data_IF_047457015076
#
_entry.id   IF_047457015076
#
_cell.length_a   1.000
_cell.length_b   1.000
_cell.length_c   1.000
_cell.angle_alpha   90.00
_cell.angle_beta   90.00
_cell.angle_gamma   90.00
#
_symmetry.space_group_name_H-M   'P 1'
#
loop_
_entity.id
_entity.type
_entity.pdbx_description
1 polymer ?
#
# COMPACT_ATOMS: atom_id res chain seq x y z
N UNK A 1 4.74 11.35 11.54
CA UNK A 1 4.09 11.71 10.23
C UNK A 1 3.25 10.02 9.69
N UNK A 2 2.46 9.73 8.92
CA UNK A 2 1.41 8.57 9.21
C UNK A 2 1.74 8.14 7.27
N UNK A 3 2.31 9.17 6.26
CA UNK A 3 2.33 8.44 5.05
C UNK A 3 3.68 9.28 4.73
N UNK A 4 4.52 8.45 4.10
CA UNK A 4 5.95 8.48 3.40
C UNK A 4 5.40 8.80 2.22
N UNK A 5 5.69 9.83 1.33
CA UNK A 5 6.22 9.85 -0.20
C UNK A 5 7.55 9.59 -0.17
N UNK A 6 7.62 7.88 -1.35
CA UNK A 6 8.83 8.04 -1.95
C UNK A 6 9.76 8.81 -2.94
N UNK A 7 10.43 8.85 -3.82
CA UNK A 7 10.57 9.70 -4.64
C UNK A 7 10.97 8.95 -5.78
N UNK A 8 11.43 7.80 -5.57
CA UNK A 8 11.19 6.28 -6.55
C UNK A 8 10.52 5.12 -5.89
N UNK A 9 10.14 4.27 -7.13
CA UNK A 9 9.67 2.83 -6.68
C UNK A 9 11.16 2.22 -5.89
N UNK A 10 12.23 2.06 -6.49
CA UNK A 10 13.22 1.83 -5.57
C UNK A 10 13.88 2.15 -4.31
N UNK A 11 12.66 3.12 -4.06
CA UNK A 11 13.56 3.90 -2.73
C UNK A 11 12.28 3.37 -1.89
N UNK A 12 10.78 3.06 -2.70
CA UNK A 12 9.83 2.58 -1.86
C UNK A 12 9.97 1.10 -1.47
N UNK A 13 10.92 0.43 -2.26
CA UNK A 13 10.65 -0.95 -1.91
C UNK A 13 12.03 -1.38 -0.68
N UNK A 14 13.33 -0.07 -0.99
CA UNK A 14 14.41 -0.22 -0.23
C UNK A 14 13.75 0.08 1.42
N UNK A 15 13.00 1.12 1.59
CA UNK A 15 11.92 1.67 3.05
C UNK A 15 10.95 0.05 3.36
N UNK A 16 10.51 -0.34 2.96
CA UNK A 16 9.34 -0.86 3.25
C UNK A 16 10.25 -3.03 3.30
N UNK A 17 11.35 -2.94 2.77
CA UNK A 17 12.07 -4.14 3.02
C UNK A 17 13.42 -3.92 4.41
N UNK A 18 13.41 -2.15 4.50
CA UNK A 18 14.30 -1.90 5.90
C UNK A 18 13.31 -2.36 6.63
N UNK A 19 12.11 -1.77 6.85
CA UNK A 19 11.17 -1.59 7.79
C UNK A 19 10.60 -3.19 8.42
N UNK A 20 10.25 -3.97 7.30
CA UNK A 20 10.39 -5.39 7.11
C UNK A 20 11.09 -6.14 8.05
N UNK A 21 12.59 -6.34 7.54
CA UNK A 21 13.74 -6.70 8.09
C UNK A 21 14.55 -6.63 9.12
N UNK A 22 14.66 -4.86 9.38
CA UNK A 22 15.40 -4.56 10.07
C UNK A 22 14.66 -3.91 11.33
N UNK A 23 13.55 -3.08 11.12
CA UNK A 23 12.38 -2.47 12.27
C UNK A 23 11.93 -3.66 12.60
N UNK A 24 12.00 -5.10 12.19
CA UNK A 24 10.32 -6.14 12.40
C UNK A 24 9.30 -5.64 12.77
N UNK A 25 8.86 -4.58 11.46
CA UNK A 25 7.64 -4.32 11.53
C UNK A 25 6.88 -5.31 10.47
N UNK A 26 5.45 -5.38 10.77
CA UNK A 26 4.31 -6.09 10.02
C UNK A 26 4.12 -5.25 8.80
N UNK A 27 4.02 -5.82 7.53
CA UNK A 27 3.56 -5.16 6.31
C UNK A 27 2.59 -5.69 5.76
N UNK A 28 1.56 -5.12 5.14
CA UNK A 28 0.75 -5.19 4.24
C UNK A 28 0.69 -4.46 2.41
N UNK A 29 0.36 -5.30 1.34
CA UNK A 29 0.71 -4.73 0.68
C UNK A 29 -0.37 -4.56 -0.57
N UNK A 30 -0.97 -3.44 -1.18
CA UNK A 30 -2.17 -2.85 -1.81
C UNK A 30 -1.76 -2.22 -3.00
N UNK A 31 -2.40 -2.28 -3.87
CA UNK A 31 -2.62 -1.25 -4.78
C UNK A 31 -4.04 -0.65 -5.16
N UNK A 32 -4.17 0.59 -5.14
CA UNK A 32 -5.11 1.77 -4.55
C UNK A 32 -5.46 2.49 -6.51
N UNK A 33 -6.59 2.68 -6.50
CA UNK A 33 -7.00 3.88 -7.43
C UNK A 33 -7.48 3.41 -8.53
N UNK A 34 -7.53 1.89 -8.16
CA UNK A 34 -8.58 1.26 -9.42
C UNK A 34 -10.03 1.30 -8.72
N UNK A 35 -11.23 0.28 -9.25
CA UNK A 35 -12.70 0.43 -9.42
C UNK A 35 -12.62 -0.32 -7.98
N UNK A 36 -11.72 -1.40 -7.74
CA UNK A 36 -11.16 -2.25 -6.27
C UNK A 36 -9.75 -2.40 -6.07
N UNK A 37 -9.44 -2.41 -4.60
CA UNK A 37 -8.20 -2.67 -4.33
C UNK A 37 -7.53 -4.03 -4.98
N UNK A 38 -6.18 -3.88 -5.15
CA UNK A 38 -5.46 -5.32 -5.71
C UNK A 38 -4.61 -5.94 -4.80
N UNK A 39 -4.69 -7.02 -4.33
CA UNK A 39 -3.71 -7.59 -3.35
C UNK A 39 -2.24 -7.59 -4.00
N UNK A 40 -1.34 -6.91 -3.52
CA UNK A 40 -0.09 -7.19 -3.94
C UNK A 40 0.86 -7.97 -3.11
N UNK A 41 1.61 -9.00 -3.37
CA UNK A 41 2.17 -9.64 -2.56
C UNK A 41 3.93 -9.78 -3.50
N UNK A 42 5.13 -10.25 -2.70
CA UNK A 42 5.84 -10.70 -3.00
C UNK A 42 6.27 -12.25 -2.39
N UNK A 43 6.96 -12.37 -3.51
CA UNK A 43 8.19 -14.05 -2.84
C UNK A 43 8.20 -14.12 -2.04
N UNK A 44 9.25 -13.50 -1.24
CA UNK A 44 9.33 -13.45 -0.05
C UNK A 44 8.24 -13.02 1.26
N UNK A 45 7.29 -12.23 0.87
CA UNK A 45 6.21 -12.46 2.26
C UNK A 45 5.61 -13.20 2.85
N UNK A 46 5.75 -13.33 4.23
CA UNK A 46 5.61 -14.27 4.91
C UNK A 46 4.12 -14.65 5.20
N UNK A 47 3.31 -15.49 5.38
CA UNK A 47 1.75 -16.28 5.55
C UNK A 47 1.21 -14.43 5.99
N UNK A 48 1.87 -13.94 7.55
CA UNK A 48 1.08 -13.31 7.77
C UNK A 48 0.77 -11.78 7.11
N UNK A 49 2.23 -11.21 6.69
CA UNK A 49 1.89 -10.09 5.53
C UNK A 49 0.69 -10.57 4.75
N UNK A 50 0.98 -11.28 3.39
CA UNK A 50 0.04 -11.76 3.00
C UNK A 50 -1.67 -11.38 3.37
N UNK A 51 -1.72 -12.48 4.71
CA UNK A 51 -2.95 -11.95 5.50
C UNK A 51 -3.25 -10.81 5.80
N UNK A 52 -2.47 -10.25 6.47
CA UNK A 52 -2.50 -8.86 6.56
C UNK A 52 -2.89 -7.66 5.18
N UNK A 53 -2.85 -8.16 4.04
CA UNK A 53 -2.88 -7.74 2.94
C UNK A 53 -4.39 -7.64 2.10
N UNK A 54 -4.51 -9.04 2.73
CA UNK A 54 -5.67 -9.55 2.33
C UNK A 54 -7.00 -8.37 3.34
N UNK A 55 -6.70 -8.71 4.44
CA UNK A 55 -7.91 -7.73 5.59
C UNK A 55 -7.68 -6.45 5.56
N UNK A 56 -6.48 -6.05 5.16
CA UNK A 56 -6.84 -4.64 4.35
C UNK A 56 -6.93 -4.28 3.17
N UNK A 57 -7.42 -5.23 2.29
CA UNK A 57 -7.98 -4.57 0.91
C UNK A 57 -9.65 -4.87 1.13
N UNK A 58 -9.98 -6.05 1.98
CA UNK A 58 -11.29 -5.79 2.57
C UNK A 58 -11.37 -4.80 3.28
N UNK A 59 -10.92 -4.31 4.12
CA UNK A 59 -11.19 -2.74 4.48
C UNK A 59 -11.20 -1.78 3.51
N UNK A 60 -10.24 -1.60 2.61
CA UNK A 60 -10.13 -0.88 1.60
C UNK A 60 -11.74 -1.17 0.52
N UNK A 61 -12.21 -1.89 0.52
CA UNK A 61 -13.04 -2.08 -0.75
C UNK A 61 -14.32 -1.88 -0.05
N UNK A 62 -14.80 -1.52 1.38
CA UNK A 62 -15.70 -1.14 2.10
C UNK A 62 -15.82 0.54 2.26
N UNK A 63 -14.15 0.94 2.17
CA UNK A 63 -14.46 2.65 2.40
C UNK A 63 -14.88 3.02 0.98
N UNK A 64 -16.43 3.65 0.76
CA UNK A 64 -16.87 4.68 -0.22
C UNK A 64 -15.43 5.19 -0.51
N UNK A 65 -15.22 5.11 -1.68
CA UNK A 65 -13.38 6.13 -2.24
C UNK A 65 -14.29 7.48 -2.38
N UNK A 66 -13.88 8.16 -1.75
CA UNK A 66 -13.90 9.31 -1.57
C UNK A 66 -13.32 10.20 -3.06
N UNK A 67 -14.39 10.20 -3.38
CA UNK A 67 -14.11 10.78 -5.12
C UNK A 67 -13.43 12.57 -4.97
N UNK A 68 -12.16 12.33 -4.07
CA UNK A 68 -11.11 13.30 -4.12
C UNK A 68 -11.20 14.36 -5.71
N UNK A 69 -12.34 15.10 -5.96
CA UNK A 69 -11.88 16.16 -7.33
C UNK A 69 -10.59 16.78 -7.54
N UNK A 70 -10.13 16.03 -8.25
CA UNK A 70 -8.92 16.19 -8.77
C UNK A 70 -9.58 17.52 -9.64
N UNK A 71 -9.27 18.73 -9.33
CA UNK A 71 -10.08 20.28 -9.75
C UNK A 71 -8.82 19.94 -11.19
N UNK A 72 -9.70 20.47 -12.39
CA UNK A 72 -8.77 20.76 -13.37
C UNK A 72 -7.54 21.19 -13.30
N UNK A 73 -6.48 20.59 -13.51
CA UNK A 73 -5.31 21.53 -13.20
C UNK A 73 -5.59 22.46 -15.14
N UNK A 74 -6.08 23.87 -15.26
CA UNK A 74 -5.50 24.58 -16.41
C UNK A 74 -4.64 25.33 -15.75
N UNK A 75 -3.75 25.53 -16.84
CA UNK A 75 -2.39 25.85 -16.71
C UNK A 75 -1.49 25.91 -18.02
#
# INVERSE_FOLDING_TARGET
ADILLVPTLEAGNIMVKCFSHLAGGRTAGLILGGKAPIVLTSRSDTSESKFLSIACAVYAANFEAVRVKMGKVRG
#
